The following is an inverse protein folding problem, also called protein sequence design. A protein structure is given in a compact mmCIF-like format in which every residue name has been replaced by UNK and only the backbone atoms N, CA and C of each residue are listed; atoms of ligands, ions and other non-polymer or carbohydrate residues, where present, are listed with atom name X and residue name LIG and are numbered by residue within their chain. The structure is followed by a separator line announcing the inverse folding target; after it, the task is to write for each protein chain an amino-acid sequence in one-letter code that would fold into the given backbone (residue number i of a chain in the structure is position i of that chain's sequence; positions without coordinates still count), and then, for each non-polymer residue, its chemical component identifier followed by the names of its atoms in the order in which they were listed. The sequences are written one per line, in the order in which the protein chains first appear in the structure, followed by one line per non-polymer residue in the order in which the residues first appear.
data_IF_110321954578
#
_entry.id   IF_110321954578
#
_cell.length_a   1.000
_cell.length_b   1.000
_cell.length_c   1.000
_cell.angle_alpha   90.00
_cell.angle_beta   90.00
_cell.angle_gamma   90.00
#
_symmetry.space_group_name_H-M   'P 1'
#
loop_
_entity.id
_entity.type
_entity.pdbx_description
1 polymer ?
#
# COMPACT_ATOMS: atom_id res chain seq x y z
N UNK A 1 -8.50 0.04 -10.66
CA UNK A 1 -8.29 1.11 -9.92
C UNK A 1 -8.88 0.88 -8.35
N UNK A 2 -8.48 2.00 -7.49
CA UNK A 2 -8.78 1.88 -6.17
C UNK A 2 -10.19 3.12 -5.87
N UNK A 3 -11.19 2.59 -5.34
CA UNK A 3 -12.64 3.47 -5.18
C UNK A 3 -11.58 4.52 -4.04
N UNK A 4 -12.11 5.88 -4.65
CA UNK A 4 -11.35 6.86 -3.70
C UNK A 4 -12.59 6.96 -3.05
N UNK A 5 -13.56 7.16 -2.97
CA UNK A 5 -14.87 7.22 -2.11
C UNK A 5 -14.46 5.89 -1.25
N UNK A 6 -13.72 4.78 -0.84
CA UNK A 6 -13.99 3.98 0.40
C UNK A 6 -12.50 4.29 0.98
N UNK A 7 -11.43 5.05 0.02
CA UNK A 7 -10.06 5.53 1.27
C UNK A 7 -11.09 6.81 2.03
N UNK A 8 -11.18 7.89 1.51
CA UNK A 8 -12.04 8.64 1.97
C UNK A 8 -12.97 8.54 3.75
N UNK A 9 -14.30 7.53 3.00
CA UNK A 9 -14.71 6.82 3.97
C UNK A 9 -14.14 6.11 5.55
N UNK A 10 -13.21 5.27 4.85
CA UNK A 10 -12.46 5.29 6.23
C UNK A 10 -11.53 6.35 7.16
N UNK A 11 -10.82 7.59 5.91
CA UNK A 11 -10.28 8.28 6.23
C UNK A 11 -10.82 9.28 7.55
N UNK A 12 -12.54 9.62 7.08
CA UNK A 12 -13.57 10.45 7.76
C UNK A 12 -13.54 10.19 8.92
N UNK A 13 -13.57 8.52 9.30
CA UNK A 13 -13.99 7.76 10.43
C UNK A 13 -12.89 8.07 11.47
N UNK A 14 -11.71 8.24 11.01
CA UNK A 14 -10.72 8.53 12.12
C UNK A 14 -10.39 9.92 12.05
N UNK A 15 -10.79 11.09 12.71
CA UNK A 15 -11.16 12.68 12.81
C UNK A 15 -9.41 13.24 12.33
N UNK A 16 -9.06 12.68 10.74
CA UNK A 16 -7.30 13.57 10.65
C UNK A 16 -8.32 14.83 10.08
N UNK A 17 -7.26 15.73 11.00
CA UNK A 17 -7.43 17.38 10.22
C UNK A 17 -7.23 17.70 9.10
N UNK A 18 -7.81 16.74 8.43
CA UNK A 18 -7.38 17.13 6.92
C UNK A 18 -8.42 18.36 6.50
N UNK A 19 -8.10 19.51 5.97
CA UNK A 19 -8.67 20.16 5.39
C UNK A 19 -9.25 19.69 4.04
N UNK A 20 -10.54 20.64 3.91
CA UNK A 20 -11.35 20.37 3.00
C UNK A 20 -10.45 20.56 1.77
N UNK A 21 -10.29 19.60 0.68
CA UNK A 21 -8.88 19.66 -0.98
C UNK A 21 -9.65 20.77 -1.47
N UNK A 22 -8.92 21.96 -1.75
CA UNK A 22 -9.58 23.61 -2.26
C UNK A 22 -10.36 23.38 -3.57
N UNK A 23 -11.00 23.87 -3.85
CA UNK A 23 -12.10 24.23 -4.58
C UNK A 23 -11.27 24.12 -6.50
N UNK A 24 -10.34 24.37 -6.35
CA UNK A 24 -9.20 23.86 -7.23
C UNK A 24 -8.59 22.52 -7.32
N UNK A 25 -8.65 21.50 -6.56
CA UNK A 25 -8.76 20.17 -6.59
C UNK A 25 -9.48 19.48 -7.60
N UNK A 26 -8.60 19.66 -9.23
CA UNK A 26 -9.44 18.52 -9.77
C UNK A 26 -9.02 16.72 -9.59
N UNK A 27 -10.25 16.61 -9.57
CA UNK A 27 -10.04 15.00 -9.14
C UNK A 27 -9.47 13.67 -9.85
N UNK A 28 -8.56 14.67 -10.51
CA UNK A 28 -8.23 13.89 -11.97
C UNK A 28 -6.88 12.96 -11.81
N UNK A 29 -6.12 12.67 -10.79
CA UNK A 29 -5.43 11.78 -10.52
C UNK A 29 -6.19 10.25 -9.92
N UNK A 30 -6.88 10.02 -10.93
CA UNK A 30 -7.37 7.97 -10.75
C UNK A 30 -6.00 8.20 -9.84
N UNK A 31 -5.94 7.19 -8.82
CA UNK A 31 -5.40 6.54 -8.14
C UNK A 31 -5.21 5.06 -9.22
N UNK A 32 -4.17 4.85 -9.70
CA UNK A 32 -3.67 3.33 -10.38
C UNK A 32 -3.02 2.21 -9.08
N UNK A 33 -3.15 1.58 -9.00
CA UNK A 33 -2.09 0.55 -8.50
C UNK A 33 -0.87 0.49 -8.85
N UNK A 34 -0.65 0.05 -9.58
CA UNK A 34 0.45 0.18 -10.57
C UNK A 34 1.93 1.56 -10.30
N UNK A 35 0.78 2.62 -10.10
CA UNK A 35 1.59 4.04 -10.23
C UNK A 35 2.01 3.84 -8.53
N UNK A 36 0.97 3.48 -7.67
CA UNK A 36 1.21 3.16 -6.37
C UNK A 36 2.36 2.27 -5.97
N UNK A 37 2.83 1.73 -6.56
CA UNK A 37 3.73 0.23 -6.50
C UNK A 37 4.95 0.93 -6.95
N UNK A 38 5.17 1.62 -7.95
CA UNK A 38 5.89 1.75 -8.72
C UNK A 38 6.84 3.18 -7.85
N UNK A 39 5.65 4.01 -7.46
CA UNK A 39 6.15 5.28 -6.54
C UNK A 39 6.77 4.31 -5.29
N UNK A 40 6.42 3.23 -4.31
CA UNK A 40 6.62 2.86 -3.14
C UNK A 40 7.67 2.02 -3.72
N UNK A 41 8.12 1.22 -4.66
CA UNK A 41 9.39 0.92 -5.06
C UNK A 41 10.30 1.85 -4.98
N UNK A 42 10.43 2.87 -5.60
CA UNK A 42 11.28 3.67 -6.17
C UNK A 42 11.65 4.70 -4.96
N UNK A 43 10.92 4.80 -3.98
CA UNK A 43 10.96 5.30 -2.27
C UNK A 43 11.66 4.41 -1.75
N UNK A 44 11.66 3.26 -1.96
CA UNK A 44 12.15 2.11 -1.01
C UNK A 44 13.80 2.02 -1.37
N UNK A 45 13.89 1.66 -2.80
CA UNK A 45 14.78 1.47 -3.43
C UNK A 45 15.95 2.99 -2.74
N UNK A 46 15.47 4.49 -3.11
CA UNK A 46 16.14 5.68 -2.78
C UNK A 46 17.26 5.83 -1.33
N UNK A 47 15.98 4.92 -0.55
CA UNK A 47 16.31 4.61 0.75
C UNK A 47 17.25 3.71 1.07
N UNK A 48 17.28 2.62 -0.26
CA UNK A 48 18.83 1.42 -0.01
C UNK A 48 18.02 0.37 0.35
N UNK A 49 17.21 0.22 0.01
CA UNK A 49 16.14 -1.24 0.60
C UNK A 49 16.10 -1.48 -0.90
N UNK A 50 15.71 -3.11 -1.42
CA UNK A 50 15.58 -3.78 -2.31
C UNK A 50 13.63 -3.66 -2.37
N UNK A 51 13.12 -2.35 -3.48
CA UNK A 51 12.22 -1.65 -3.67
C UNK A 51 11.31 -2.78 -4.01
N UNK A 52 11.22 -3.23 -4.82
CA UNK A 52 10.80 -4.15 -5.68
C UNK A 52 10.25 -5.65 -4.44
N UNK A 53 11.52 -6.07 -4.20
CA UNK A 53 11.25 -6.95 -2.86
C UNK A 53 9.89 -6.82 -1.84
N UNK A 54 10.53 -5.44 -1.26
CA UNK A 54 9.42 -4.75 -0.56
C UNK A 54 7.92 -4.57 -0.48
N UNK A 55 7.65 -4.29 -1.88
CA UNK A 55 6.26 -4.01 -2.26
C UNK A 55 6.02 -5.53 -2.53
N UNK A 56 6.81 -5.88 -2.90
CA UNK A 56 6.50 -7.93 -3.02
C UNK A 56 5.69 -8.44 -1.30
N UNK A 57 6.86 -7.98 -0.72
CA UNK A 57 6.39 -8.34 0.85
C UNK A 57 5.15 -8.20 1.31
N UNK A 58 4.74 -6.19 1.30
CA UNK A 58 3.40 -5.81 1.67
C UNK A 58 1.86 -6.47 0.91
N UNK A 59 2.01 -6.71 -0.43
CA UNK A 59 1.31 -7.82 -1.25
C UNK A 59 1.40 -9.21 -0.16
N UNK A 60 2.65 -10.29 0.01
CA UNK A 60 2.88 -11.86 0.54
C UNK A 60 2.08 -11.21 2.17
N UNK A 61 2.65 -10.61 2.92
CA UNK A 61 2.09 -10.07 4.42
C UNK A 61 0.29 -9.82 4.55
N UNK A 62 0.00 -8.99 3.55
CA UNK A 62 -1.78 -8.36 3.26
C UNK A 62 -2.68 -10.18 3.43
N UNK A 63 -1.81 -10.24 1.77
CA UNK A 63 -2.35 -11.54 1.65
C UNK A 63 -3.01 -12.80 2.91
N UNK A 64 -2.05 -12.83 3.75
CA UNK A 64 -1.80 -13.44 4.94
C UNK A 64 -2.90 -13.13 6.15
N UNK A 65 -3.45 -11.83 5.87
CA UNK A 65 -4.07 -11.23 6.46
C UNK A 65 -5.79 -11.54 5.81
N UNK A 66 -6.65 -12.61 6.81
CA UNK A 66 -7.92 -12.73 6.03
C UNK A 66 -9.15 -11.48 6.18
N UNK A 67 -8.64 -11.00 7.68
CA UNK A 67 -9.63 -9.79 8.06
C UNK A 67 -8.28 -8.83 8.51
N UNK A 68 -8.47 -8.07 7.91
CA UNK A 68 -7.70 -6.38 8.32
C UNK A 68 -8.13 -6.06 9.73
N UNK A 69 -7.66 -5.49 10.93
CA UNK A 69 -8.47 -4.62 11.70
C UNK A 69 -7.21 -3.54 12.12
N UNK A 70 -8.77 -2.41 12.34
CA UNK A 70 -8.33 -0.77 12.07
C UNK A 70 -7.65 -0.15 10.27
N UNK A 71 -8.01 0.81 10.57
CA UNK A 71 -8.49 1.69 8.96
C UNK A 71 -6.92 1.41 8.39
N UNK A 72 -5.96 1.67 8.85
CA UNK A 72 -4.93 1.32 8.20
C UNK A 72 -4.29 0.46 7.21
N UNK A 73 -4.60 -1.01 7.80
CA UNK A 73 -4.58 -2.32 7.68
C UNK A 73 -5.40 -2.48 6.31
N UNK A 74 -6.95 -1.76 6.72
CA UNK A 74 -8.22 -1.85 5.41
C UNK A 74 -7.47 -1.39 4.22
N UNK A 75 -7.00 -0.10 4.28
CA UNK A 75 -6.02 0.86 3.39
C UNK A 75 -4.96 0.01 2.14
N UNK A 76 -4.53 -0.42 3.44
CA UNK A 76 -3.03 -1.70 3.08
C UNK A 76 -3.54 -2.58 1.86
N UNK A 77 -4.88 -3.27 2.74
CA UNK A 77 -5.50 -4.53 2.08
C UNK A 77 -6.57 -4.06 0.37
N UNK A 78 -6.64 -3.23 0.48
CA UNK A 78 -7.41 -2.22 -0.56
C UNK A 78 -6.60 -2.06 -1.75
N UNK A 79 -5.32 -1.48 -1.57
CA UNK A 79 -4.15 -1.44 -1.86
C UNK A 79 -3.59 -2.13 -2.85
N UNK A 80 -2.82 -3.28 -1.95
CA UNK A 80 -2.36 -4.85 -2.41
C UNK A 80 -3.03 -5.92 -2.91
N UNK A 81 -4.57 -5.89 -2.00
CA UNK A 81 -5.44 -6.98 -2.52
C UNK A 81 -5.38 -7.47 -4.31
N UNK A 82 -5.35 -6.87 -5.18
CA UNK A 82 -6.03 -7.08 -6.58
C UNK A 82 -5.19 -6.97 -7.64
N UNK A 83 -4.65 -8.19 -8.06
CA UNK A 83 -3.81 -8.36 -9.30
C UNK A 83 -4.21 -7.96 -10.61
N UNK A 84 -3.63 -7.51 -11.71
CA UNK A 84 -4.06 -6.99 -12.65
C UNK A 84 -2.86 -7.09 -14.05
N UNK A 85 -2.53 -7.37 -15.03
CA UNK A 85 -2.03 -7.37 -15.64
C UNK A 85 -0.41 -5.97 -15.93
N UNK A 86 -1.09 -5.11 -15.41
CA UNK A 86 -0.02 -3.70 -15.23
C UNK A 86 0.35 -4.04 -13.60
N UNK A 87 0.00 -4.75 -12.62
CA UNK A 87 0.68 -5.06 -11.28
C UNK A 87 1.45 -6.38 -11.16
N UNK A 88 1.12 -7.45 -12.40
CA UNK A 88 1.74 -8.98 -12.47
C UNK A 88 3.03 -8.74 -12.24
N UNK A 89 4.20 -7.75 -12.17
CA UNK A 89 5.45 -7.85 -11.96
C UNK A 89 5.81 -8.09 -10.53
N UNK A 90 4.87 -7.50 -9.59
CA UNK A 90 5.03 -8.27 -8.06
C UNK A 90 4.12 -9.50 -7.89
N UNK A 91 2.73 -9.54 -7.86
CA UNK A 91 1.66 -10.45 -7.79
C UNK A 91 2.39 -11.75 -8.08
N UNK A 92 2.80 -11.77 -9.04
CA UNK A 92 3.19 -13.24 -9.87
C UNK A 92 4.30 -13.54 -9.17
N UNK A 93 4.04 -14.59 -7.83
CA UNK A 93 5.13 -14.83 -7.00
C UNK A 93 4.48 -16.36 -6.48
N UNK A 94 5.12 -17.39 -6.23
CA UNK A 94 4.96 -18.61 -5.37
C UNK A 94 5.61 -17.82 -4.15
N UNK A 95 5.33 -19.23 -3.08
CA UNK A 95 5.14 -19.04 -1.91
C UNK A 95 6.76 -18.88 -1.37
N UNK A 96 8.10 -19.86 -2.20
CA UNK A 96 9.23 -19.10 -1.99
C UNK A 96 9.81 -17.52 -2.05
N UNK A 97 9.21 -17.54 -3.26
CA UNK A 97 9.33 -15.98 -3.67
C UNK A 97 8.80 -14.97 -2.41
N UNK A 98 7.82 -15.42 -1.74
CA UNK A 98 7.15 -14.58 -0.94
C UNK A 98 7.98 -14.63 0.21
N UNK A 99 8.54 -15.71 0.49
CA UNK A 99 9.66 -15.94 1.83
C UNK A 99 11.13 -15.26 1.40
N UNK A 100 11.48 -15.29 0.31
CA UNK A 100 12.78 -14.46 -0.35
C UNK A 100 12.42 -13.10 -0.26
N UNK A 101 11.16 -12.49 -0.28
CA UNK A 101 10.62 -11.05 0.02
C UNK A 101 10.69 -10.39 1.08
N UNK A 102 10.24 -11.45 2.09
CA UNK A 102 10.18 -10.46 3.46
C UNK A 102 11.75 -11.03 3.65
N UNK A 103 12.56 -11.86 3.49
CA UNK A 103 13.71 -11.96 4.19
C UNK A 103 14.80 -10.87 3.44
N UNK A 104 14.66 -10.33 2.64
CA UNK A 104 15.41 -9.02 1.53
C UNK A 104 14.67 -7.97 2.27
N UNK A 105 13.68 -7.78 2.01
CA UNK A 105 13.60 -6.70 2.42
C UNK A 105 13.14 -6.53 4.22
N UNK A 106 14.19 -5.94 4.88
CA UNK A 106 14.17 -5.66 6.13
C UNK A 106 12.45 -4.94 6.99
N UNK A 107 12.35 -4.05 5.98
CA UNK A 107 10.85 -3.19 6.44
C UNK A 107 9.46 -4.09 5.66
N UNK A 108 8.76 -3.28 7.06
CA UNK A 108 7.05 -4.04 7.45
C UNK A 108 6.22 -3.30 7.23
N UNK A 109 5.63 -2.91 5.64
CA UNK A 109 4.24 -1.95 6.12
C UNK A 109 3.16 -2.14 7.09
N UNK A 110 3.61 -3.54 7.52
CA UNK A 110 2.57 -3.70 8.95
C UNK A 110 2.91 -3.19 10.40
N UNK A 111 4.08 -2.57 10.41
CA UNK A 111 4.92 -2.37 11.57
C UNK A 111 4.94 -0.76 11.66
N UNK A 112 4.25 -0.04 10.68
CA UNK A 112 4.83 1.33 10.29
C UNK A 112 3.49 2.44 11.58
N UNK A 113 3.70 2.88 12.55
CA UNK A 113 3.51 3.51 13.91
C UNK A 113 2.16 4.06 13.05
N UNK A 114 0.83 3.57 13.73
CA UNK A 114 -0.53 4.52 13.02
C UNK A 114 -0.28 5.60 13.54
N UNK A 115 0.41 6.13 14.88
CA UNK A 115 0.26 7.74 15.42
C UNK A 115 1.55 8.33 14.73
N UNK A 116 1.61 9.37 13.80
CA UNK A 116 2.79 9.93 13.53
C UNK A 116 2.97 10.92 15.26
N UNK A 117 4.48 10.66 15.80
CA UNK A 117 4.72 11.08 16.85
C UNK A 117 4.40 12.33 17.41
N UNK A 118 3.72 12.50 18.25
CA UNK A 118 3.07 14.05 19.19
C UNK A 118 4.73 15.26 19.34
#
# INVERSE_FOLDING_TARGET
MVPWNQIFAQALGFRMNWNDPPDSFHPYHRLYRRTVYNHLETLLDRNGLEGFHCVRRAICEMDKISQPRGIYYKILKMVFRRNSAATDKWHNATEEDCKLSITTCPFSMLEVSTYTDF
#
